data_IF_805888232481
#
_entry.id   IF_805888232481
#
_cell.length_a   1.000
_cell.length_b   1.000
_cell.length_c   1.000
_cell.angle_alpha   90.00
_cell.angle_beta   90.00
_cell.angle_gamma   90.00
#
_symmetry.space_group_name_H-M   'P 1'
#
loop_
_entity.id
_entity.type
_entity.pdbx_description
1 polymer ?
#
# COMPACT_ATOMS: atom_id res chain seq x y z
N UNK A 1 8.84 5.79 -12.35
CA UNK A 1 8.97 4.51 -11.14
C UNK A 1 7.75 5.27 -9.97
N UNK A 2 7.27 6.64 -10.33
CA UNK A 2 6.43 7.13 -9.66
C UNK A 2 5.05 6.54 -9.43
N UNK A 3 4.75 5.85 -10.98
CA UNK A 3 3.31 5.19 -10.78
C UNK A 3 3.51 3.96 -10.23
N UNK A 4 4.92 3.39 -10.06
CA UNK A 4 4.76 2.09 -9.62
C UNK A 4 4.69 1.85 -8.15
N UNK A 5 5.16 3.51 -7.41
CA UNK A 5 5.29 3.06 -6.14
C UNK A 5 3.67 3.50 -5.64
N UNK A 6 3.13 4.22 -6.46
CA UNK A 6 1.78 5.06 -6.64
C UNK A 6 0.89 3.96 -6.58
N UNK A 7 1.01 2.38 -7.59
CA UNK A 7 0.49 1.17 -7.48
C UNK A 7 0.49 0.50 -6.18
N UNK A 8 1.88 0.08 -6.02
CA UNK A 8 2.18 -0.42 -4.50
C UNK A 8 1.34 0.08 -3.50
N UNK A 9 1.41 1.54 -3.18
CA UNK A 9 1.17 1.99 -2.28
C UNK A 9 -0.58 1.69 -2.60
N UNK A 10 -1.37 1.95 -3.32
CA UNK A 10 -2.63 1.74 -3.23
C UNK A 10 -3.39 0.07 -2.88
N UNK A 11 -2.09 -0.56 -3.59
CA UNK A 11 -2.41 -2.37 -3.35
C UNK A 11 -2.36 -3.14 -1.94
N UNK A 12 -1.11 -1.96 -1.43
CA UNK A 12 -0.42 -1.78 0.43
C UNK A 12 -1.61 -1.61 1.02
N UNK A 13 -2.32 -0.22 0.89
CA UNK A 13 -3.46 0.44 1.46
C UNK A 13 -5.02 -0.29 1.05
N UNK A 14 -4.81 -1.44 -0.43
CA UNK A 14 -6.36 -2.06 0.15
C UNK A 14 -6.06 -2.87 0.97
N UNK A 15 -4.73 -3.98 1.11
CA UNK A 15 -4.76 -4.78 1.85
C UNK A 15 -5.09 -4.62 3.54
N UNK A 16 -4.42 -3.61 3.57
CA UNK A 16 -4.82 -3.03 5.09
C UNK A 16 -6.21 -2.46 5.75
N UNK A 17 -6.79 -2.00 4.74
CA UNK A 17 -8.62 -1.42 5.29
C UNK A 17 -9.02 -2.66 4.32
N UNK A 18 -8.84 -3.05 3.40
CA UNK A 18 -9.40 -4.53 2.88
C UNK A 18 -9.33 -5.88 3.75
N UNK A 19 -9.20 -5.86 4.60
CA UNK A 19 -8.66 -7.07 5.62
C UNK A 19 -10.01 -7.74 5.97
N UNK A 20 -10.78 -6.86 6.16
CA UNK A 20 -12.74 -7.53 6.50
C UNK A 20 -12.78 -7.88 5.56
N UNK A 21 -12.65 -7.48 4.18
CA UNK A 21 -13.66 -8.48 3.29
C UNK A 21 -12.41 -9.79 2.82
N UNK A 22 -10.93 -9.45 2.73
CA UNK A 22 -10.42 -10.67 2.41
C UNK A 22 -10.74 -11.75 3.29
N UNK A 23 -10.69 -11.54 4.70
CA UNK A 23 -11.29 -12.37 5.74
C UNK A 23 -12.60 -13.18 5.53
N UNK A 24 -13.65 -12.59 4.76
CA UNK A 24 -15.40 -13.31 4.78
C UNK A 24 -15.04 -13.91 3.58
N UNK A 25 -14.36 -13.75 2.33
CA UNK A 25 -14.02 -14.27 1.19
C UNK A 25 -13.30 -15.66 1.39
N UNK A 26 -12.19 -15.80 2.19
CA UNK A 26 -11.17 -16.65 2.74
C UNK A 26 -11.43 -17.15 3.84
N UNK A 27 -11.98 -18.11 4.24
CA UNK A 27 -12.38 -19.06 5.45
C UNK A 27 -11.36 -19.30 6.52
N UNK A 28 -10.62 -18.26 7.04
CA UNK A 28 -9.30 -18.26 8.34
C UNK A 28 -9.71 -18.79 9.23
N UNK A 29 -8.80 -20.05 9.86
CA UNK A 29 -8.65 -20.82 10.75
C UNK A 29 -7.97 -19.81 12.21
N UNK A 30 -7.14 -19.03 11.66
CA UNK A 30 -6.57 -18.26 12.15
C UNK A 30 -6.33 -16.98 13.26
N UNK A 31 -6.67 -16.63 14.17
CA UNK A 31 -6.58 -15.45 15.33
C UNK A 31 -5.70 -14.56 14.30
N UNK A 32 -4.47 -15.14 13.57
CA UNK A 32 -3.43 -13.82 13.65
C UNK A 32 -3.15 -13.70 12.57
N UNK A 33 -3.78 -14.58 11.35
CA UNK A 33 -4.12 -14.25 9.94
C UNK A 33 -4.26 -12.64 9.74
N UNK A 34 -5.39 -11.95 10.15
CA UNK A 34 -5.77 -11.04 9.92
C UNK A 34 -4.55 -9.87 10.09
N UNK A 35 -3.76 -9.93 11.42
CA UNK A 35 -2.43 -9.28 11.78
C UNK A 35 -1.64 -9.22 10.27
N UNK A 36 -1.78 -10.35 10.03
CA UNK A 36 -0.56 -10.86 8.93
C UNK A 36 -0.76 -10.37 7.64
N UNK A 37 -1.89 -10.40 7.22
CA UNK A 37 -2.72 -9.52 6.23
C UNK A 37 -2.40 -8.08 6.17
N UNK A 38 -2.44 -7.29 7.53
CA UNK A 38 -2.10 -5.72 7.68
C UNK A 38 -0.46 -5.20 8.00
N UNK A 39 -0.05 -6.70 8.23
CA UNK A 39 1.60 -6.24 8.02
C UNK A 39 2.10 -6.37 6.71
N UNK A 40 1.34 -7.44 6.26
CA UNK A 40 1.83 -7.45 4.49
C UNK A 40 1.73 -6.08 3.66
N UNK A 41 0.30 -6.13 3.99
CA UNK A 41 -0.77 -4.57 3.51
C UNK A 41 0.74 -3.35 3.50
N UNK A 42 0.63 -3.42 4.70
CA UNK A 42 1.61 -2.24 5.60
C UNK A 42 3.48 -1.99 4.63
N UNK A 43 3.73 -3.06 5.05
CA UNK A 43 5.09 -3.04 4.13
C UNK A 43 5.22 -2.58 2.77
N UNK A 44 4.08 -3.21 1.87
CA UNK A 44 3.86 -3.10 0.32
C UNK A 44 3.41 -1.53 0.69
N UNK A 45 2.68 -1.09 1.02
CA UNK A 45 2.70 0.51 1.24
C UNK A 45 3.87 1.45 1.58
N UNK A 46 4.37 1.04 2.68
CA UNK A 46 5.68 1.34 3.04
C UNK A 46 7.26 1.47 2.03
N UNK A 47 7.20 0.44 1.21
CA UNK A 47 7.97 0.34 -0.05
C UNK A 47 7.38 1.12 -1.21
N UNK A 48 5.94 1.09 -1.29
CA UNK A 48 5.35 2.01 -2.08
C UNK A 48 5.83 3.69 -2.45
N UNK A 49 5.53 3.85 -1.09
CA UNK A 49 6.06 5.44 -0.51
C UNK A 49 7.44 5.37 -0.52
N UNK A 50 8.67 4.61 -0.54
CA UNK A 50 9.74 5.09 -0.62
C UNK A 50 10.25 4.83 -2.08
N UNK A 51 9.66 4.35 -3.09
CA UNK A 51 9.63 4.31 -4.27
C UNK A 51 9.53 5.97 -4.87
N UNK A 52 8.18 6.20 -4.24
CA UNK A 52 7.43 7.38 -4.82
C UNK A 52 8.58 8.51 -4.36
N UNK A 53 9.11 8.76 -3.00
CA UNK A 53 10.02 10.05 -2.73
C UNK A 53 11.61 9.53 -3.68
N UNK A 54 11.91 8.43 -4.20
CA UNK A 54 12.89 8.42 -4.45
C UNK A 54 13.17 8.83 -6.06
N UNK A 55 11.54 8.90 -6.33
CA UNK A 55 11.89 8.20 -8.16
C UNK A 55 11.56 10.33 -8.26
N UNK A 56 11.71 10.34 -9.60
CA UNK A 56 11.70 12.00 -9.89
C UNK A 56 10.14 12.22 -10.19
N UNK A 57 9.91 13.42 -9.31
CA UNK A 57 8.22 13.78 -8.87
C UNK A 57 8.07 13.97 -10.69
N UNK A 58 6.51 13.37 -11.36
CA UNK A 58 6.73 14.20 -12.73
C UNK A 58 6.27 15.51 -12.52
N UNK A 59 6.12 16.35 -13.73
CA UNK A 59 6.20 17.85 -13.86
C UNK A 59 5.19 18.16 -13.54
N UNK A 60 4.12 17.40 -13.64
CA UNK A 60 2.45 17.47 -13.60
C UNK A 60 2.06 17.40 -11.94
N UNK A 61 3.23 16.71 -11.24
CA UNK A 61 2.76 17.32 -9.67
C UNK A 61 3.99 17.84 -9.10
N UNK A 62 4.69 18.36 -9.75
CA UNK A 62 5.80 19.73 -8.83
C UNK A 62 5.18 20.53 -8.09
N UNK A 63 3.88 20.90 -8.02
CA UNK A 63 3.36 21.44 -7.48
C UNK A 63 3.29 20.90 -5.60
N UNK A 64 3.01 19.66 -5.77
CA UNK A 64 2.63 18.97 -4.85
C UNK A 64 4.16 19.29 -3.49
N UNK A 65 5.51 19.51 -3.90
CA UNK A 65 6.36 19.25 -3.51
C UNK A 65 6.83 21.14 -2.69
N UNK A 66 5.89 21.73 -3.41
CA UNK A 66 6.15 23.42 -2.96
C UNK A 66 5.25 23.66 -1.74
N UNK A 67 4.17 22.50 -1.76
CA UNK A 67 3.07 22.64 -0.26
C UNK A 67 4.11 21.98 1.19
#
# INVERSE_FOLDING_TARGET
>A
MFIVGLLLLMVGACLVYGTASITRFIPVRGKNQALQIKMIGLTCAVIGVIIIFKSEIPRYLEWIRIL
#
